data_IF_963629992320
#
_entry.id   IF_963629992320
#
_cell.length_a   1.000
_cell.length_b   1.000
_cell.length_c   1.000
_cell.angle_alpha   90.00
_cell.angle_beta   90.00
_cell.angle_gamma   90.00
#
_symmetry.space_group_name_H-M   'P 1'
#
loop_
_entity.id
_entity.type
_entity.pdbx_description
1 polymer ?
#
# COMPACT_ATOMS: atom_id res chain seq x y z
N UNK A 1 -1.30 4.26 -11.04
CA UNK A 1 -1.44 2.76 -10.39
C UNK A 1 -1.49 2.35 -9.46
N UNK A 2 -2.54 2.12 -8.51
CA UNK A 2 -2.60 2.26 -6.99
C UNK A 2 -2.09 0.82 -6.89
N UNK A 3 -0.94 0.97 -5.58
CA UNK A 3 -0.14 -0.23 -5.59
C UNK A 3 -0.81 -1.27 -4.33
N UNK A 4 -0.54 -2.37 -4.35
CA UNK A 4 -0.80 -3.52 -3.30
C UNK A 4 -0.52 -2.81 -1.93
N UNK A 5 -1.10 -2.83 -0.82
CA UNK A 5 -1.47 -2.46 0.34
C UNK A 5 -1.86 -3.04 1.55
N UNK A 6 -1.52 -2.96 2.84
CA UNK A 6 -2.16 -3.72 3.80
C UNK A 6 -2.56 -2.84 4.64
N UNK A 7 -3.78 -3.01 5.38
CA UNK A 7 -4.50 -1.52 6.25
C UNK A 7 -5.17 -2.44 7.57
N UNK A 8 -4.85 -1.37 8.52
CA UNK A 8 -5.38 -1.84 9.74
C UNK A 8 -6.22 -0.75 10.09
N UNK A 9 -8.00 -0.31 10.52
CA UNK A 9 -7.71 0.18 10.79
C UNK A 9 -8.12 0.28 12.80
N UNK A 10 -8.05 1.48 13.04
CA UNK A 10 -8.42 1.75 14.30
C UNK A 10 -9.46 2.69 15.11
N UNK A 11 -9.48 2.59 16.16
CA UNK A 11 -10.87 3.76 16.65
C UNK A 11 -9.99 5.16 16.20
N UNK A 12 -8.11 5.31 16.17
CA UNK A 12 -7.63 6.56 16.91
C UNK A 12 -7.02 6.88 15.21
N UNK A 13 -7.41 6.38 13.68
CA UNK A 13 -7.40 6.67 12.38
C UNK A 13 -6.64 4.85 11.80
N UNK A 14 -6.40 4.70 10.70
CA UNK A 14 -5.89 3.89 9.17
C UNK A 14 -4.80 4.03 9.71
N UNK A 15 -3.68 2.89 9.65
CA UNK A 15 -2.64 2.42 9.65
C UNK A 15 -2.55 2.12 7.83
N UNK A 16 -1.57 2.50 7.52
CA UNK A 16 -1.22 1.75 6.24
C UNK A 16 0.23 1.00 5.77
N UNK A 17 0.55 -0.34 4.99
CA UNK A 17 1.74 -0.16 5.05
C UNK A 17 1.78 -0.48 3.38
N UNK A 18 2.80 0.43 2.65
CA UNK A 18 2.43 0.27 0.98
C UNK A 18 4.13 0.09 0.41
N UNK A 19 4.10 -0.52 -0.53
CA UNK A 19 5.86 -0.52 -0.72
C UNK A 19 6.29 1.10 -1.39
N UNK A 20 7.14 0.75 -1.00
CA UNK A 20 7.74 2.06 -1.63
C UNK A 20 9.28 2.01 -2.17
N UNK A 21 9.80 2.76 -2.35
CA UNK A 21 11.13 3.04 -2.94
C UNK A 21 12.49 4.24 -2.26
N UNK A 22 13.37 3.76 -1.32
CA UNK A 22 13.93 4.85 -0.61
C UNK A 22 15.63 4.17 -1.72
N UNK A 23 15.72 5.62 -1.69
CA UNK A 23 17.28 5.70 -2.90
C UNK A 23 17.63 4.49 -3.52
N UNK A 24 16.63 4.24 -4.28
CA UNK A 24 16.54 3.15 -5.27
C UNK A 24 16.18 1.75 -5.10
N UNK A 25 16.24 1.67 -3.62
CA UNK A 25 15.95 -0.08 -3.11
C UNK A 25 14.49 0.03 -2.53
N UNK A 26 13.71 -1.20 -3.01
CA UNK A 26 12.42 -1.62 -2.31
C UNK A 26 12.14 -1.80 -1.20
N UNK A 27 11.28 -0.72 -0.59
CA UNK A 27 11.48 -1.05 0.67
C UNK A 27 9.62 -0.83 1.31
N UNK A 28 9.01 -0.65 2.11
CA UNK A 28 7.52 -1.02 2.46
C UNK A 28 7.62 0.38 3.89
N UNK A 29 6.77 1.52 3.21
CA UNK A 29 6.34 2.53 4.26
C UNK A 29 5.44 2.28 5.01
N UNK A 30 5.44 2.38 6.08
CA UNK A 30 4.40 2.95 7.18
C UNK A 30 3.95 3.81 7.35
N UNK A 31 2.58 3.86 7.23
CA UNK A 31 1.83 5.66 7.23
C UNK A 31 0.68 5.53 8.30
N UNK A 32 0.44 6.72 9.00
CA UNK A 32 -0.72 6.29 9.98
C UNK A 32 -1.22 7.97 9.42
N UNK A 33 -2.71 8.49 9.04
CA UNK A 33 -2.70 9.35 8.22
C UNK A 33 -1.87 10.55 7.30
N UNK A 34 -1.59 9.45 6.48
CA UNK A 34 -0.29 10.17 5.54
C UNK A 34 0.77 10.27 6.18
N UNK A 35 1.07 10.25 7.07
CA UNK A 35 2.19 10.61 7.98
C UNK A 35 3.23 9.67 7.99
N UNK A 36 4.48 9.70 7.57
CA UNK A 36 5.30 8.46 7.58
C UNK A 36 6.07 8.15 8.84
N UNK A 37 5.72 7.14 9.20
CA UNK A 37 6.37 6.27 10.37
C UNK A 37 7.73 5.99 10.10
N UNK A 38 7.90 5.20 9.49
CA UNK A 38 8.80 4.40 8.95
C UNK A 38 9.44 3.69 7.38
N UNK A 39 10.59 2.85 7.04
CA UNK A 39 10.54 2.11 5.73
C UNK A 39 11.07 0.68 6.56
N UNK A 40 10.84 -0.08 6.14
CA UNK A 40 10.98 -1.41 6.06
C UNK A 40 11.36 -2.24 5.16
N UNK A 41 12.29 -3.59 5.05
CA UNK A 41 12.51 -4.32 3.89
C UNK A 41 11.34 -4.89 3.81
N UNK A 42 10.48 -6.00 4.53
CA UNK A 42 9.36 -6.38 4.50
C UNK A 42 8.25 -5.80 5.30
N UNK A 43 6.64 -5.77 4.67
CA UNK A 43 5.90 -5.82 5.51
C UNK A 43 5.22 -6.76 6.36
N UNK A 44 6.35 -7.64 6.47
CA UNK A 44 5.66 -8.30 8.04
C UNK A 44 6.87 -7.84 9.14
N UNK A 45 8.13 -7.00 8.68
CA UNK A 45 8.69 -6.12 9.63
C UNK A 45 7.88 -4.94 9.70
N UNK A 46 7.71 -4.39 9.11
CA UNK A 46 6.99 -3.18 9.08
C UNK A 46 6.06 -3.77 10.17
N UNK A 47 4.70 -4.20 10.24
CA UNK A 47 4.07 -4.96 10.96
C UNK A 47 4.21 -5.23 12.00
N UNK A 48 5.19 -5.97 12.63
CA UNK A 48 6.01 -6.16 14.00
C UNK A 48 6.75 -4.94 14.76
N UNK A 49 7.40 -4.16 14.09
CA UNK A 49 7.81 -2.85 14.79
C UNK A 49 6.56 -2.01 14.73
N UNK A 50 5.60 -1.94 14.27
CA UNK A 50 4.51 -0.86 14.37
C UNK A 50 3.60 -1.73 15.72
N UNK A 51 3.42 -2.74 15.74
CA UNK A 51 2.92 -3.18 16.84
C UNK A 51 3.93 -3.33 18.61
N UNK A 52 5.32 -3.43 18.16
CA UNK A 52 5.92 -2.95 19.57
C UNK A 52 6.27 -1.52 19.64
N UNK A 53 6.11 -0.15 18.84
CA UNK A 53 6.15 0.86 18.72
C UNK A 53 7.32 1.49 18.44
N UNK A 54 8.27 0.63 17.58
CA UNK A 54 9.82 0.62 17.22
C UNK A 54 9.60 1.65 16.05
N UNK A 55 9.06 2.70 15.90
CA UNK A 55 8.51 3.63 15.27
C UNK A 55 8.68 5.09 15.40
N UNK A 56 9.10 6.09 14.36
CA UNK A 56 8.85 7.23 14.42
C UNK A 56 7.15 7.47 15.44
N UNK A 57 7.07 8.28 16.85
CA UNK A 57 5.95 8.63 16.99
C UNK A 57 4.76 9.58 16.28
N UNK A 58 4.21 9.13 15.74
CA UNK A 58 3.30 10.44 15.20
C UNK A 58 2.99 11.52 15.47
N UNK A 59 3.03 12.42 14.80
CA UNK A 59 3.18 14.04 15.39
C UNK A 59 1.99 14.69 16.38
N UNK A 60 0.76 13.92 16.22
CA UNK A 60 -0.37 13.81 17.20
C UNK A 60 -0.25 13.63 18.49
N UNK A 61 1.03 12.90 19.21
CA UNK A 61 1.60 12.17 20.31
C UNK A 61 1.07 10.95 20.40
N UNK A 62 0.01 9.80 19.12
CA UNK A 62 -0.09 8.85 19.63
C UNK A 62 0.69 8.11 20.31
N UNK A 63 0.23 7.07 21.32
CA UNK A 63 1.21 6.17 21.30
C UNK A 63 0.92 4.82 20.72
N UNK A 64 2.02 4.14 19.86
CA UNK A 64 1.56 2.88 19.37
C UNK A 64 1.55 1.88 20.08
N UNK A 65 2.31 1.64 21.20
CA UNK A 65 2.43 0.26 21.75
C UNK A 65 1.01 -0.02 22.75
N UNK A 66 0.37 1.17 23.00
CA UNK A 66 -1.32 1.10 23.58
C UNK A 66 -2.35 0.92 22.62
N UNK A 67 -2.43 0.80 21.15
CA UNK A 67 -3.00 0.55 20.30
C UNK A 67 -3.19 -1.07 20.24
N UNK A 68 -2.82 -2.06 20.77
CA UNK A 68 -2.70 -2.96 20.29
C UNK A 68 -3.09 -3.94 19.56
N UNK A 69 -2.00 -3.65 18.29
CA UNK A 69 -1.61 -3.79 16.95
C UNK A 69 -1.25 -5.07 16.39
N UNK A 70 -1.94 -5.73 15.95
CA UNK A 70 -1.38 -7.23 15.17
C UNK A 70 -0.18 -6.99 14.70
N UNK A 71 0.88 -7.67 15.19
CA UNK A 71 2.05 -7.70 14.77
C UNK A 71 2.01 -8.92 13.20
N UNK A 72 0.97 -9.78 13.35
CA UNK A 72 1.11 -10.62 12.47
C UNK A 72 0.40 -10.07 11.25
N UNK A 73 0.84 -9.96 10.07
CA UNK A 73 0.46 -9.06 8.81
C UNK A 73 -0.84 -10.26 8.45
N UNK A 74 -1.20 -11.35 8.41
CA UNK A 74 -2.13 -11.73 8.06
C UNK A 74 -3.50 -11.31 8.79
N UNK A 75 -3.04 -10.53 10.08
CA UNK A 75 -4.03 -10.17 10.72
C UNK A 75 -4.81 -8.75 10.15
N UNK A 76 -4.13 -8.23 9.14
CA UNK A 76 -4.04 -6.88 8.28
C UNK A 76 -4.80 -7.00 7.17
N UNK A 77 -5.62 -6.67 6.70
CA UNK A 77 -6.57 -6.44 5.46
C UNK A 77 -5.73 -5.98 3.96
N UNK A 78 -5.55 -7.28 3.27
CA UNK A 78 -4.83 -7.25 1.89
C UNK A 78 -5.63 -6.20 1.29
N UNK A 79 -5.19 -5.19 0.55
CA UNK A 79 -5.52 -4.43 -0.67
C UNK A 79 -4.65 -4.80 -1.68
N UNK A 80 -5.42 -5.53 -2.81
CA UNK A 80 -4.72 -6.14 -4.23
C UNK A 80 -4.47 -4.84 -5.10
N UNK A 81 -3.21 -4.85 -5.65
CA UNK A 81 -3.33 -3.78 -6.58
C UNK A 81 -4.19 -3.78 -7.24
N UNK A 82 -4.61 -2.74 -7.87
CA UNK A 82 -5.69 -2.19 -8.50
C UNK A 82 -5.35 -2.16 -9.85
N UNK A 83 -5.33 -3.64 -10.54
CA UNK A 83 -5.39 -3.48 -11.88
C UNK A 83 -6.01 -2.35 -12.67
N UNK A 84 -5.76 -1.71 -13.22
CA UNK A 84 -6.07 -0.49 -14.41
C UNK A 84 -6.49 -1.38 -15.11
N UNK A 85 -7.89 -1.63 -15.10
CA UNK A 85 -8.22 -2.29 -16.65
C UNK A 85 -7.78 -1.43 -17.67
N UNK A 86 -6.68 -1.90 -18.30
CA UNK A 86 -6.74 -0.91 -19.77
C UNK A 86 -7.78 -1.85 -20.69
N UNK A 87 -8.79 -1.09 -21.02
CA UNK A 87 -9.77 -1.43 -21.68
C UNK A 87 -9.46 -1.35 -23.44
N UNK A 88 -8.35 -2.66 -23.50
CA UNK A 88 -8.59 -2.90 -25.08
C UNK A 88 -9.00 -3.15 -26.02
N UNK A 89 -10.05 -2.29 -26.35
CA UNK A 89 -11.15 -2.08 -27.28
C UNK A 89 -10.36 -2.44 -28.29
N UNK A 90 -9.81 -3.04 -28.85
CA UNK A 90 -9.65 -4.09 -30.31
C UNK A 90 -10.91 -3.69 -31.03
N UNK A 91 -10.73 -2.58 -31.79
CA UNK A 91 -11.55 -2.30 -32.78
C UNK A 91 -10.97 -3.14 -34.01
N UNK A 92 -11.80 -4.32 -34.60
CA UNK A 92 -11.00 -5.29 -35.45
C UNK A 92 -10.78 -3.86 -36.90
N UNK A 93 -9.47 -4.56 -36.96
CA UNK A 93 -9.30 -3.49 -38.47
C UNK A 93 -9.70 -4.25 -39.68
N UNK A 94 -11.41 -3.92 -39.65
CA UNK A 94 -12.00 -4.54 -40.90
C UNK A 94 -12.80 -3.31 -41.67
N UNK A 95 -12.26 -2.77 -42.05
CA UNK A 95 -12.75 -2.04 -43.38
C UNK A 95 -11.41 -1.47 -44.16
N UNK A 96 -10.38 -2.71 -44.57
CA UNK A 96 -9.52 -2.50 -45.91
C UNK A 96 -10.37 -3.04 -46.92
N UNK A 97 -11.43 -2.11 -47.60
CA UNK A 97 -11.24 -2.66 -48.98
C UNK A 97 -10.98 -1.15 -50.21
N UNK A 98 -9.55 -1.01 -51.06
CA UNK A 98 -9.78 -0.36 -51.99
C UNK A 98 -10.48 -1.25 -53.55
N UNK A 99 -11.39 -0.14 -54.23
CA UNK A 99 -11.42 -0.31 -55.64
C UNK A 99 -12.31 -0.11 -56.16
N UNK A 100 -12.36 0.94 -57.04
CA UNK A 100 -13.07 1.14 -58.10
C UNK A 100 -14.43 2.61 -58.43
N UNK A 101 -14.53 3.93 -58.57
CA UNK A 101 -14.14 3.64 -60.36
C UNK A 101 -13.92 5.63 -60.33
#
# INVERSE_FOLDING_TARGET
MPRECWLYDTFQGEFRIEPTSLAGRPCYAVLWDNELLGCFESPEIAATHLAYGQMRRPSCGLDLSRLGLPPALAAWVYVPPCHASYDHQIVPEAARHPLGR
#
